data_IF_474774783375
#
_entry.id   IF_474774783375
#
_cell.length_a   1.000
_cell.length_b   1.000
_cell.length_c   1.000
_cell.angle_alpha   90.00
_cell.angle_beta   90.00
_cell.angle_gamma   90.00
#
_symmetry.space_group_name_H-M   'P 1'
#
loop_
_entity.id
_entity.type
_entity.pdbx_description
1 polymer ?
#
# COMPACT_ATOMS: atom_id res chain seq x y z
N UNK A 1 -5.37 -14.46 -24.27
CA UNK A 1 -4.79 -13.11 -23.84
C UNK A 1 -3.53 -13.16 -23.25
N UNK A 2 -2.64 -12.58 -23.77
CA UNK A 2 -0.76 -12.77 -22.99
C UNK A 2 -1.15 -12.17 -21.78
N UNK A 3 -0.45 -12.20 -20.75
CA UNK A 3 -0.68 -11.84 -19.13
C UNK A 3 -0.66 -10.01 -18.94
N UNK A 4 0.53 -9.70 -20.12
CA UNK A 4 0.71 -8.61 -20.39
C UNK A 4 -0.45 -7.35 -20.61
N UNK A 5 -1.37 -8.51 -21.58
CA UNK A 5 -2.22 -7.81 -21.89
C UNK A 5 -3.47 -7.19 -20.81
N UNK A 6 -3.18 -8.17 -19.81
CA UNK A 6 -4.32 -8.31 -18.70
C UNK A 6 -3.88 -6.94 -17.77
N UNK A 7 -2.58 -7.38 -17.58
CA UNK A 7 -1.88 -6.13 -16.54
C UNK A 7 -2.36 -4.43 -17.04
N UNK A 8 -2.05 -4.66 -18.56
CA UNK A 8 -2.43 -2.97 -19.24
C UNK A 8 -4.06 -2.41 -18.99
N UNK A 9 -4.69 -3.77 -19.40
CA UNK A 9 -6.39 -3.45 -18.99
C UNK A 9 -6.68 -2.96 -17.31
N UNK A 10 -6.03 -3.82 -16.49
CA UNK A 10 -5.71 -3.26 -14.89
C UNK A 10 -5.53 -1.86 -15.04
N UNK A 11 -4.06 -1.63 -14.82
CA UNK A 11 -3.30 0.01 -14.69
C UNK A 11 -4.79 1.10 -15.84
N UNK A 12 -4.88 0.85 -16.60
CA UNK A 12 -5.96 1.51 -17.16
C UNK A 12 -7.27 1.85 -16.80
N UNK A 13 -7.90 0.83 -16.19
CA UNK A 13 -8.89 0.40 -15.30
C UNK A 13 -8.67 1.37 -13.60
N UNK A 14 -7.26 1.05 -13.37
CA UNK A 14 -7.29 1.61 -11.68
C UNK A 14 -6.98 2.90 -11.92
N UNK A 15 -6.48 3.79 -13.35
CA UNK A 15 -6.50 5.54 -13.35
C UNK A 15 -7.83 5.54 -13.58
N UNK A 16 -8.60 4.86 -14.83
CA UNK A 16 -9.52 5.40 -15.07
C UNK A 16 -11.19 5.82 -13.73
N UNK A 17 -10.47 4.77 -13.25
CA UNK A 17 -11.80 4.49 -12.22
C UNK A 17 -10.86 5.16 -10.67
N UNK A 18 -10.05 6.20 -10.18
CA UNK A 18 -9.99 6.76 -9.56
C UNK A 18 -9.39 5.35 -8.30
N UNK A 19 -8.57 4.64 -8.82
CA UNK A 19 -7.74 3.52 -7.88
C UNK A 19 -6.57 4.23 -7.31
N UNK A 20 -5.02 4.05 -8.46
CA UNK A 20 -4.13 4.10 -8.27
C UNK A 20 -3.61 4.88 -9.38
N UNK A 21 -2.76 6.10 -8.91
CA UNK A 21 -1.77 7.43 -9.87
C UNK A 21 -0.59 6.81 -9.56
N UNK A 22 0.51 7.38 -10.52
CA UNK A 22 1.82 7.36 -10.62
C UNK A 22 1.93 8.61 -10.09
N UNK A 23 2.82 8.89 -9.22
CA UNK A 23 2.70 9.55 -8.22
C UNK A 23 3.41 10.92 -9.21
N UNK A 24 3.53 11.99 -8.52
CA UNK A 24 4.26 13.43 -9.29
C UNK A 24 3.91 13.33 -10.78
N UNK A 25 3.10 12.55 -11.36
CA UNK A 25 2.76 12.68 -13.08
C UNK A 25 3.01 13.50 -14.01
N UNK A 26 2.74 14.80 -13.24
CA UNK A 26 2.75 16.27 -13.45
C UNK A 26 4.01 16.62 -14.11
N UNK A 27 5.12 16.20 -13.35
CA UNK A 27 6.33 16.52 -12.89
C UNK A 27 7.15 15.51 -13.53
N UNK A 28 7.14 14.81 -14.26
CA UNK A 28 7.97 13.61 -14.80
C UNK A 28 7.68 12.38 -13.97
N UNK A 29 7.12 12.61 -12.81
CA UNK A 29 6.56 11.26 -12.38
C UNK A 29 8.29 10.98 -11.49
N UNK A 30 7.93 9.79 -10.22
CA UNK A 30 8.71 9.48 -9.36
C UNK A 30 8.58 7.78 -9.65
N UNK A 31 9.66 7.30 -9.98
CA UNK A 31 9.75 6.15 -10.18
C UNK A 31 9.55 4.91 -8.81
N UNK A 32 8.76 4.10 -8.89
CA UNK A 32 8.38 3.42 -7.77
C UNK A 32 6.99 3.93 -6.73
N UNK A 33 6.99 5.15 -6.41
CA UNK A 33 5.65 6.21 -6.16
C UNK A 33 4.32 6.63 -6.74
N UNK A 34 3.34 6.14 -5.72
CA UNK A 34 1.87 5.97 -6.51
C UNK A 34 1.50 6.65 -5.61
N UNK A 35 0.40 7.73 -6.01
CA UNK A 35 -0.98 7.97 -5.16
C UNK A 35 -2.31 7.03 -5.21
N UNK A 36 -2.68 6.96 -3.64
CA UNK A 36 -4.46 6.35 -3.99
C UNK A 36 -5.18 7.38 -4.20
N UNK A 37 -6.15 6.84 -5.25
CA UNK A 37 -7.30 7.89 -5.44
C UNK A 37 -8.51 7.65 -4.90
N UNK A 38 -9.63 8.25 -4.81
CA UNK A 38 -11.00 8.18 -4.32
C UNK A 38 -11.59 6.37 -3.60
N UNK A 39 -11.56 6.35 -4.90
CA UNK A 39 -12.21 5.02 -4.76
C UNK A 39 -10.79 3.61 -4.02
N UNK A 40 -10.01 4.29 -4.59
CA UNK A 40 -8.08 3.47 -3.99
C UNK A 40 -7.89 3.92 -2.94
N UNK A 41 -8.18 4.62 -2.27
CA UNK A 41 -7.99 4.86 -0.37
C UNK A 41 -9.05 4.15 0.16
N UNK A 42 -10.41 4.29 0.11
CA UNK A 42 -11.61 3.64 0.34
C UNK A 42 -10.83 1.87 0.34
N UNK A 43 -10.84 1.39 -0.71
CA UNK A 43 -10.33 -0.53 -0.86
C UNK A 43 -9.32 -0.32 0.09
N UNK A 44 -8.56 0.26 0.07
CA UNK A 44 -7.32 0.44 0.99
C UNK A 44 -7.52 0.12 2.89
N UNK A 45 -7.84 1.12 3.03
CA UNK A 45 -9.18 1.44 4.11
C UNK A 45 -9.50 -0.09 4.72
N UNK A 46 -10.95 -0.63 4.18
CA UNK A 46 -11.61 -1.48 4.12
C UNK A 46 -10.51 -2.42 4.30
N UNK A 47 -9.50 -3.04 3.52
CA UNK A 47 -8.21 -4.14 3.50
C UNK A 47 -8.54 -4.11 4.73
N UNK A 48 -7.46 -3.11 4.80
CA UNK A 48 -6.47 -2.64 6.14
C UNK A 48 -7.25 -2.96 7.24
N UNK A 49 -9.00 -2.47 7.56
CA UNK A 49 -9.47 -3.03 8.30
C UNK A 49 -10.13 -4.37 8.81
N UNK A 50 -10.24 -4.64 7.69
CA UNK A 50 -10.59 -6.56 7.61
C UNK A 50 -9.32 -7.27 7.81
N UNK A 51 -8.51 -6.95 7.59
CA UNK A 51 -7.54 -7.37 8.22
C UNK A 51 -7.00 -7.13 9.58
N UNK A 52 -7.13 -5.80 10.04
CA UNK A 52 -7.03 -5.67 11.75
C UNK A 52 -7.67 -6.73 12.49
N UNK A 53 -8.69 -6.46 12.25
CA UNK A 53 -10.22 -7.16 12.99
C UNK A 53 -9.86 -8.38 12.93
N UNK A 54 -9.61 -9.19 11.81
CA UNK A 54 -9.71 -10.62 11.34
C UNK A 54 -8.45 -10.99 12.41
N UNK A 55 -7.12 -10.63 12.37
CA UNK A 55 -5.48 -10.83 13.06
C UNK A 55 -5.27 -10.22 14.88
N UNK A 56 -5.88 -9.41 14.61
CA UNK A 56 -5.68 -8.79 16.01
C UNK A 56 -6.74 -8.74 17.21
N UNK A 57 -8.34 -8.57 16.41
CA UNK A 57 -9.35 -8.84 17.28
C UNK A 57 -10.02 -10.41 17.36
N UNK A 58 -9.74 -11.16 16.72
CA UNK A 58 -10.22 -12.23 17.03
C UNK A 58 -8.87 -13.41 17.60
N UNK A 59 -7.58 -13.14 17.88
CA UNK A 59 -6.75 -13.98 18.22
C UNK A 59 -6.13 -13.17 19.48
N UNK A 60 -6.15 -14.02 20.94
CA UNK A 60 -6.14 -13.46 21.95
C UNK A 60 -4.60 -13.32 22.04
N UNK A 61 -3.70 -13.59 21.35
CA UNK A 61 -2.10 -13.55 21.26
C UNK A 61 -2.02 -12.92 20.82
N UNK A 62 -2.07 -11.54 19.55
CA UNK A 62 -1.39 -10.75 18.88
C UNK A 62 -2.38 -9.52 19.14
N UNK A 63 -1.31 -8.31 19.72
CA UNK A 63 -1.79 -7.25 20.35
C UNK A 63 -1.29 -5.95 19.13
N UNK A 64 -1.81 -5.31 19.05
CA UNK A 64 -1.47 -3.82 17.76
C UNK A 64 -1.15 -3.03 18.77
N UNK A 65 0.52 -2.58 17.75
CA UNK A 65 1.18 -1.87 17.68
C UNK A 65 1.47 -0.64 16.92
N UNK A 66 1.49 0.70 17.13
CA UNK A 66 1.69 1.48 15.84
C UNK A 66 3.08 2.29 16.66
N UNK A 67 3.94 2.77 15.62
CA UNK A 67 4.93 2.98 15.87
C UNK A 67 5.62 3.96 14.32
N UNK A 68 6.55 4.82 14.89
CA UNK A 68 7.09 5.67 14.48
C UNK A 68 8.06 5.68 13.37
N UNK A 69 7.54 6.40 11.71
CA UNK A 69 8.67 5.80 10.50
C UNK A 69 9.88 6.37 10.63
N UNK A 70 10.21 7.20 11.42
CA UNK A 70 11.94 8.00 11.53
C UNK A 70 11.83 7.41 12.94
N UNK A 71 13.16 5.95 13.14
CA UNK A 71 13.75 5.65 14.17
C UNK A 71 15.18 5.95 14.45
N UNK A 72 15.78 5.55 15.42
CA UNK A 72 17.11 6.18 15.84
C UNK A 72 18.37 4.92 15.34
N UNK A 73 19.61 5.52 14.39
CA UNK A 73 19.99 4.69 13.12
C UNK A 73 20.55 3.37 13.98
N UNK A 74 20.67 3.17 15.03
CA UNK A 74 21.40 1.99 15.77
C UNK A 74 20.67 0.69 15.84
N UNK A 75 19.37 0.98 15.84
CA UNK A 75 18.26 -0.29 15.50
C UNK A 75 18.58 -1.20 14.21
N UNK A 76 18.86 -0.11 12.96
CA UNK A 76 19.41 -0.98 11.63
C UNK A 76 20.62 -1.78 11.96
N UNK A 77 21.52 -1.32 12.38
CA UNK A 77 22.77 -1.39 13.07
C UNK A 77 22.90 -2.93 13.53
N UNK A 78 21.52 -3.42 14.29
CA UNK A 78 21.32 -4.01 15.19
C UNK A 78 21.04 -5.79 14.65
N UNK A 79 20.37 -5.42 13.35
CA UNK A 79 19.69 -6.61 12.33
C UNK A 79 20.71 -7.01 11.54
N UNK A 80 22.12 -6.79 11.74
CA UNK A 80 23.33 -7.19 11.03
C UNK A 80 24.52 -8.32 11.49
N UNK A 81 23.19 -9.48 12.21
CA UNK A 81 23.76 -10.78 12.43
C UNK A 81 23.91 -11.49 11.55
#
# INVERSE_FOLDING_TARGET
>A
MAQEDVFKKIVSHCKEYGFVFPSSEIYDGLGAVYDYGQNGVELKNNIKKFWWDSMVLLHENVVGIDSAIFMHPTIWRSEER
#
